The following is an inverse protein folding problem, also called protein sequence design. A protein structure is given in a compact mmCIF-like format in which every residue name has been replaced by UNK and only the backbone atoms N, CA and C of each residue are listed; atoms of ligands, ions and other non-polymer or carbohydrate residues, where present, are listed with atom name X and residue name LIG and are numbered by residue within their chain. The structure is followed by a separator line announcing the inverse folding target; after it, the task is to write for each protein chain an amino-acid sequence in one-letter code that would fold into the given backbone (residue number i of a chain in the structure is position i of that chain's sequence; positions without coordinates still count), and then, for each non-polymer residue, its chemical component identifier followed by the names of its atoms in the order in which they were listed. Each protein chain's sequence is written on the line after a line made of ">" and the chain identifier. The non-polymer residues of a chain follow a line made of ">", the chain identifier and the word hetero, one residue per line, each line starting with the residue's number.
data_IF_125385157192
#
_entry.id   IF_125385157192
#
_cell.length_a   1.000
_cell.length_b   1.000
_cell.length_c   1.000
_cell.angle_alpha   90.00
_cell.angle_beta   90.00
_cell.angle_gamma   90.00
#
_symmetry.space_group_name_H-M   'P 1'
#
loop_
_entity.id
_entity.type
_entity.pdbx_description
1 polymer ?
#
# COMPACT_ATOMS: atom_id res chain seq x y z
N UNK A 1 9.88 14.05 -8.44
CA UNK A 1 8.54 14.03 -8.58
C UNK A 1 7.89 12.58 -8.98
N UNK A 2 6.02 12.49 -8.58
CA UNK A 2 5.38 11.27 -8.92
C UNK A 2 5.43 10.16 -9.98
N UNK A 3 5.55 11.17 -11.01
CA UNK A 3 5.83 10.50 -12.44
C UNK A 3 7.14 9.62 -12.51
N UNK A 4 7.87 10.09 -11.83
CA UNK A 4 10.06 10.02 -12.07
C UNK A 4 9.57 8.23 -11.12
N UNK A 5 9.00 8.83 -9.99
CA UNK A 5 8.94 7.13 -9.13
C UNK A 5 7.92 6.28 -9.71
N UNK A 6 7.21 6.39 -10.49
CA UNK A 6 6.01 5.55 -11.43
C UNK A 6 6.36 5.37 -12.30
N UNK A 7 7.91 5.76 -13.03
CA UNK A 7 7.81 5.63 -14.36
C UNK A 7 8.12 3.55 -14.20
N UNK A 8 7.24 3.35 -15.60
CA UNK A 8 7.17 2.07 -15.81
C UNK A 8 6.17 1.08 -14.37
N UNK A 9 5.94 1.80 -13.68
CA UNK A 9 4.93 1.08 -12.60
C UNK A 9 3.82 1.33 -12.79
N UNK A 10 2.56 0.69 -12.59
CA UNK A 10 1.43 1.60 -12.38
C UNK A 10 0.95 1.47 -10.69
N UNK A 11 -0.31 2.04 -9.96
CA UNK A 11 -0.73 2.30 -8.89
C UNK A 11 -0.25 0.87 -8.14
N UNK A 12 -1.20 -0.18 -9.29
CA UNK A 12 -1.76 -1.42 -8.04
C UNK A 12 0.08 -1.89 -8.09
N UNK A 13 0.85 -1.60 -8.93
CA UNK A 13 2.08 -2.20 -8.92
C UNK A 13 2.87 -2.18 -7.32
N UNK A 14 2.45 -0.89 -7.33
CA UNK A 14 3.18 -0.13 -6.05
C UNK A 14 2.73 -0.52 -5.11
N UNK A 15 1.24 -0.52 -4.96
CA UNK A 15 0.69 -1.16 -3.93
C UNK A 15 0.86 -2.63 -3.36
N UNK A 16 1.14 -3.82 -4.57
CA UNK A 16 1.60 -5.15 -4.35
C UNK A 16 3.33 -4.86 -3.84
N UNK A 17 4.06 -4.05 -4.49
CA UNK A 17 5.73 -3.86 -3.79
C UNK A 17 5.42 -3.58 -2.09
N UNK A 18 4.09 -2.59 -2.11
CA UNK A 18 4.40 -2.52 -1.01
C UNK A 18 4.07 -3.50 0.57
N UNK A 19 3.11 -4.48 0.12
CA UNK A 19 3.02 -5.74 0.60
C UNK A 19 3.93 -6.64 0.72
N UNK A 20 4.50 -6.93 -0.07
CA UNK A 20 5.46 -7.48 -0.95
C UNK A 20 6.84 -7.13 -0.22
N UNK A 21 6.92 -5.99 1.08
CA UNK A 21 8.09 -5.16 1.79
C UNK A 21 9.06 -4.44 0.61
N UNK A 22 9.34 -4.58 -0.28
CA UNK A 22 9.89 -3.53 -1.60
C UNK A 22 10.24 -2.33 -1.70
N UNK A 23 9.24 -2.25 -0.98
CA UNK A 23 8.70 0.02 -1.07
C UNK A 23 8.15 0.10 0.81
N UNK A 24 8.83 1.02 1.18
CA UNK A 24 8.49 1.39 2.67
C UNK A 24 8.34 2.89 2.33
N UNK A 25 6.67 2.77 3.14
CA UNK A 25 5.75 3.86 2.73
C UNK A 25 6.58 4.56 4.23
N UNK A 26 6.59 5.62 3.81
CA UNK A 26 7.05 6.86 4.99
C UNK A 26 6.69 8.53 4.60
N UNK A 27 6.60 9.38 5.32
CA UNK A 27 6.29 10.85 5.49
C UNK A 27 7.38 11.41 4.07
N UNK A 28 8.21 11.23 3.69
CA UNK A 28 9.40 11.44 2.33
C UNK A 28 9.07 10.72 1.40
N UNK A 29 8.27 9.31 1.60
CA UNK A 29 8.42 8.58 0.38
C UNK A 29 7.15 9.19 -0.21
N UNK A 30 5.98 9.64 0.34
CA UNK A 30 4.99 10.30 0.13
C UNK A 30 4.89 11.82 -0.31
N UNK A 31 5.87 12.42 0.01
CA UNK A 31 6.11 14.04 -0.64
C UNK A 31 6.04 14.16 -1.74
N UNK A 32 6.51 13.26 -2.89
CA UNK A 32 6.50 12.90 -4.58
C UNK A 32 5.14 12.82 -4.90
N UNK A 33 3.87 12.46 -4.37
CA UNK A 33 2.81 12.24 -4.68
C UNK A 33 1.59 13.56 -4.65
N UNK A 34 0.83 14.16 -5.59
CA UNK A 34 -0.31 14.87 -5.20
C UNK A 34 -0.90 14.26 -4.68
N UNK A 35 -2.39 15.12 -4.19
CA UNK A 35 -3.67 14.54 -4.09
C UNK A 35 -4.12 13.22 -4.72
N UNK A 36 -4.05 13.40 -6.15
CA UNK A 36 -5.10 12.95 -6.88
C UNK A 36 -4.34 11.40 -6.75
N UNK A 37 -2.81 11.60 -6.79
CA UNK A 37 -2.20 10.09 -6.78
C UNK A 37 -2.12 9.69 -5.74
N UNK A 38 -2.07 10.48 -4.37
CA UNK A 38 -2.28 9.87 -3.23
C UNK A 38 -3.29 9.21 -2.73
N UNK A 39 -4.66 9.77 -3.16
CA UNK A 39 -5.33 9.11 -3.16
C UNK A 39 -5.54 7.37 -4.41
N UNK A 40 -5.32 7.34 -5.29
CA UNK A 40 -5.37 6.43 -5.86
C UNK A 40 -4.83 5.38 -5.52
N UNK A 41 -3.53 5.84 -4.36
CA UNK A 41 -2.40 4.52 -3.80
C UNK A 41 -3.41 3.92 -2.72
N UNK A 42 -4.30 5.08 -2.04
CA UNK A 42 -4.78 4.05 -0.72
C UNK A 42 -5.83 3.59 -1.48
N UNK A 43 -6.44 3.71 -2.38
CA UNK A 43 -7.45 3.01 -3.34
C UNK A 43 -6.96 1.32 -3.40
N UNK A 44 -5.93 1.86 -3.92
CA UNK A 44 -5.23 0.66 -4.24
C UNK A 44 -4.59 -0.28 -3.07
N UNK A 45 -4.15 0.49 -2.21
CA UNK A 45 -3.55 -0.73 -1.13
C UNK A 45 -4.77 -1.09 -0.45
N UNK A 46 -6.05 -0.56 -0.39
CA UNK A 46 -6.82 -1.07 0.08
C UNK A 46 -7.57 -2.36 -0.73
N UNK A 47 -7.80 -2.13 -2.11
CA UNK A 47 -7.67 -3.16 -2.69
C UNK A 47 -7.15 -4.56 -2.74
N UNK A 48 -5.85 -3.99 -2.43
CA UNK A 48 -4.50 -5.15 -2.20
C UNK A 48 -4.99 -5.73 -1.34
N UNK A 49 -5.47 -5.13 -0.32
CA UNK A 49 -5.68 -5.87 0.84
C UNK A 49 -6.84 -6.96 1.34
N UNK A 50 -7.95 -6.36 0.17
CA UNK A 50 -8.93 -7.25 0.48
C UNK A 50 -8.95 -8.53 -0.67
N UNK A 51 -8.03 -8.27 -1.73
CA UNK A 51 -7.78 -9.21 -2.72
C UNK A 51 -6.68 -10.65 -1.60
N UNK A 52 -5.87 -9.94 -0.85
CA UNK A 52 -5.13 -10.98 0.06
C UNK A 52 -6.45 -11.86 0.97
N UNK A 53 -7.38 -10.66 1.45
CA UNK A 53 -8.10 -11.31 2.44
C UNK A 53 -8.94 -12.21 1.96
N UNK A 54 -9.41 -12.25 0.58
CA UNK A 54 -10.16 -13.33 -0.39
C UNK A 54 -9.83 -14.10 -1.03
N UNK A 55 -8.64 -14.59 -0.62
CA UNK A 55 -7.61 -15.81 -1.45
C UNK A 55 -7.78 -16.37 -0.20
N UNK A 56 -7.80 -18.25 -0.98
CA UNK A 56 -8.01 -19.43 -0.06
C UNK A 56 -7.03 -18.92 1.40
N UNK A 57 -7.35 -19.30 2.45
CA UNK A 57 -6.84 -19.01 3.78
C UNK A 57 -5.64 -20.51 3.42
N UNK A 58 -4.25 -20.14 3.91
CA UNK A 58 -3.36 -21.40 3.38
C UNK A 58 -3.69 -22.16 4.95
N UNK A 59 -4.57 -22.99 4.86
CA UNK A 59 -4.58 -24.04 6.19
C UNK A 59 -3.42 -25.16 6.09
N UNK A 60 -2.60 -24.97 7.74
CA UNK A 60 -1.80 -26.08 7.61
C UNK A 60 -0.63 -25.76 7.24
N UNK A 61 -0.69 -24.12 6.38
CA UNK A 61 0.86 -24.09 5.79
C UNK A 61 1.26 -22.87 6.51
N UNK A 62 2.11 -22.85 7.50
CA UNK A 62 2.62 -22.18 8.87
C UNK A 62 3.70 -21.10 7.92
N UNK A 63 4.22 -21.11 7.40
CA UNK A 63 5.16 -20.21 6.15
C UNK A 63 4.19 -19.13 5.25
N UNK A 64 2.85 -19.85 4.80
CA UNK A 64 1.80 -19.36 3.62
C UNK A 64 1.12 -18.46 4.64
N UNK A 65 0.55 -18.53 5.88
CA UNK A 65 -0.11 -18.05 7.17
C UNK A 65 0.66 -16.94 7.91
N UNK A 66 2.13 -16.88 7.98
CA UNK A 66 2.65 -16.14 8.12
C UNK A 66 2.95 -14.71 7.07
N UNK A 67 3.25 -15.42 5.72
CA UNK A 67 3.53 -14.48 4.74
C UNK A 67 2.10 -13.65 4.45
N UNK A 68 1.31 -14.21 4.49
CA UNK A 68 -0.03 -13.40 4.24
C UNK A 68 -0.77 -12.10 5.43
N UNK A 69 0.02 -12.38 6.83
CA UNK A 69 0.30 -11.74 7.71
C UNK A 69 0.76 -10.87 7.67
N UNK A 70 2.14 -11.01 7.26
CA UNK A 70 2.64 -9.98 7.12
C UNK A 70 2.33 -8.99 5.93
N UNK A 71 1.75 -9.70 4.51
CA UNK A 71 1.45 -8.27 3.94
C UNK A 71 0.33 -7.54 3.97
N UNK A 72 -0.42 -8.07 5.28
CA UNK A 72 -1.67 -7.70 5.54
C UNK A 72 -1.47 -6.67 6.19
N UNK A 73 -0.39 -6.80 7.22
CA UNK A 73 0.33 -5.75 8.19
C UNK A 73 1.48 -4.78 7.76
N UNK A 74 1.59 -4.94 6.44
CA UNK A 74 2.67 -4.00 6.07
C UNK A 74 1.61 -3.09 4.98
N UNK A 75 0.54 -3.40 4.21
CA UNK A 75 -0.47 -2.53 3.82
C UNK A 75 -1.39 -1.85 4.54
N UNK A 76 -1.45 -2.90 5.85
CA UNK A 76 -2.43 -1.70 6.56
C UNK A 76 -1.72 -0.86 7.09
N UNK A 77 -0.32 -0.61 7.62
CA UNK A 77 0.18 0.31 7.97
C UNK A 77 0.76 1.53 7.12
N UNK A 78 0.70 1.35 5.66
CA UNK A 78 0.80 2.14 4.71
C UNK A 78 -0.28 2.55 4.39
N UNK A 79 -1.50 2.11 4.43
CA UNK A 79 -2.92 2.97 4.72
C UNK A 79 -3.21 3.77 5.84
N UNK A 80 -2.96 3.50 7.38
CA UNK A 80 -2.34 4.14 8.04
C UNK A 80 -1.67 5.87 8.07
N UNK A 81 -0.28 5.27 8.03
CA UNK A 81 0.36 6.77 7.09
C UNK A 81 -0.30 7.67 5.97
N UNK A 82 -0.42 6.83 5.00
CA UNK A 82 -1.50 7.56 3.90
C UNK A 82 -2.00 8.64 4.30
N UNK A 83 -3.04 8.08 5.36
CA UNK A 83 -4.09 8.99 5.81
C UNK A 83 -3.94 9.86 6.68
N UNK A 84 -3.03 9.53 7.74
CA UNK A 84 -2.34 10.65 8.33
C UNK A 84 -1.67 11.43 7.55
N UNK A 85 -0.72 11.39 6.20
CA UNK A 85 -0.04 12.50 5.63
C UNK A 85 -1.12 13.40 5.35
N UNK A 86 -2.26 12.76 4.46
CA UNK A 86 -2.91 13.62 4.43
C UNK A 86 -3.97 14.22 4.46
N UNK A 87 -4.22 13.53 6.12
CA UNK A 87 -4.99 14.57 7.37
C UNK A 87 -3.68 15.95 7.53
N UNK A 88 -2.94 15.71 7.73
CA UNK A 88 -1.94 16.58 7.81
C UNK A 88 -2.17 17.84 6.96
N UNK A 89 -1.88 17.55 5.44
CA UNK A 89 -2.23 18.59 4.54
C UNK A 89 -3.69 18.78 4.25
N UNK A 90 -4.71 18.48 5.01
CA UNK A 90 -6.13 18.80 4.97
C UNK A 90 -6.12 18.13 3.49
N UNK A 91 -5.63 17.28 3.10
CA UNK A 91 -6.32 16.44 1.57
C UNK A 91 -7.61 15.68 1.97
N UNK A 92 -8.39 15.91 1.45
CA UNK A 92 -9.51 14.94 1.47
C UNK A 92 -9.61 13.69 0.28
N UNK A 93 -9.07 12.45 1.09
CA UNK A 93 -9.09 11.53 0.23
C UNK A 93 -9.65 10.22 0.76
#
# INVERSE_FOLDING_TARGET
>A
MAEDYLQGKNIDAVARDIGEGFVFVSPIFLKRFNQDILKKLLVSVNKTMHLIRNEKFPTGDVEGIKKRNMRLSRLNNASTIIKYFAKERRWII
#
